data_IF_603505951337
#
_entry.id   IF_603505951337
#
_cell.length_a   1.000
_cell.length_b   1.000
_cell.length_c   1.000
_cell.angle_alpha   90.00
_cell.angle_beta   90.00
_cell.angle_gamma   90.00
#
_symmetry.space_group_name_H-M   'P 1'
#
loop_
_entity.id
_entity.type
_entity.pdbx_description
1 polymer ?
#
# COMPACT_ATOMS: atom_id res chain seq x y z
N UNK A 1 -17.99 20.35 8.22
CA UNK A 1 -16.99 19.48 8.40
C UNK A 1 -16.24 21.01 9.54
N UNK A 2 -15.95 21.01 10.52
CA UNK A 2 -14.97 21.49 11.31
C UNK A 2 -13.68 21.65 10.30
N UNK A 3 -13.08 22.28 10.68
CA UNK A 3 -11.20 22.49 9.43
C UNK A 3 -10.64 21.19 10.59
N UNK A 4 -10.79 21.31 11.52
CA UNK A 4 -10.13 20.17 12.54
C UNK A 4 -10.26 18.41 12.01
N UNK A 5 -11.37 18.47 10.84
CA UNK A 5 -11.94 17.11 10.18
C UNK A 5 -11.39 16.67 8.94
N UNK A 6 -10.40 18.12 8.86
CA UNK A 6 -9.95 17.70 7.45
C UNK A 6 -8.28 17.12 7.28
N UNK A 7 -7.74 16.48 6.62
CA UNK A 7 -6.35 16.18 6.66
C UNK A 7 -5.49 17.17 6.63
N UNK A 8 -5.83 18.41 6.41
CA UNK A 8 -5.00 19.78 6.85
C UNK A 8 -4.89 19.97 7.95
N UNK A 9 -6.04 20.24 8.46
CA UNK A 9 -6.23 20.36 10.44
C UNK A 9 -5.73 19.53 10.93
N UNK A 10 -5.90 18.42 11.03
CA UNK A 10 -5.36 17.40 11.36
C UNK A 10 -3.92 17.34 11.53
N UNK A 11 -2.97 17.37 10.22
CA UNK A 11 -1.94 17.86 10.25
C UNK A 11 -1.12 18.97 11.12
N UNK A 12 -2.16 20.17 10.99
CA UNK A 12 -1.79 21.14 11.41
C UNK A 12 -1.45 21.48 13.26
N UNK A 13 -2.77 20.48 13.23
CA UNK A 13 -2.99 19.90 15.07
C UNK A 13 -1.57 19.10 15.52
N UNK A 14 -1.50 18.59 15.19
CA UNK A 14 -0.09 17.07 14.98
C UNK A 14 1.05 18.28 15.34
N UNK A 15 1.66 18.69 14.19
CA UNK A 15 2.29 20.02 13.99
C UNK A 15 2.51 21.00 14.86
N UNK A 16 1.57 21.76 15.48
CA UNK A 16 1.22 22.07 16.63
C UNK A 16 1.43 21.39 18.18
N UNK A 17 1.07 20.49 18.24
CA UNK A 17 1.03 19.84 19.26
C UNK A 17 2.47 19.21 20.06
N UNK A 18 3.13 18.93 18.81
CA UNK A 18 4.45 18.46 18.96
C UNK A 18 5.58 19.27 19.31
N UNK A 19 4.91 20.86 18.95
CA UNK A 19 5.72 22.06 18.76
C UNK A 19 6.67 22.14 17.84
N UNK A 20 6.91 21.76 16.11
CA UNK A 20 7.34 21.37 15.09
C UNK A 20 7.12 22.45 14.21
N UNK A 21 8.10 23.03 13.67
CA UNK A 21 8.13 24.08 12.30
C UNK A 21 7.73 23.01 11.26
N UNK A 22 7.37 23.81 10.18
CA UNK A 22 7.09 23.18 9.01
C UNK A 22 8.49 22.66 8.15
N UNK A 23 9.54 23.71 8.85
CA UNK A 23 11.12 22.92 8.72
C UNK A 23 11.45 22.04 8.96
N UNK A 24 11.50 21.85 10.55
CA UNK A 24 11.46 20.46 10.79
C UNK A 24 10.88 19.24 10.50
N UNK A 25 9.49 19.35 10.24
CA UNK A 25 8.86 17.92 9.74
C UNK A 25 9.54 18.20 8.47
N UNK A 26 9.73 18.80 7.62
CA UNK A 26 10.20 18.83 6.10
C UNK A 26 11.78 17.66 6.18
N UNK A 27 12.49 18.54 6.87
CA UNK A 27 13.77 17.89 6.86
C UNK A 27 13.47 16.44 7.57
N UNK A 28 12.85 16.37 8.38
CA UNK A 28 12.60 14.59 9.03
C UNK A 28 12.08 13.96 8.37
N UNK A 29 10.92 14.08 6.96
CA UNK A 29 10.21 13.23 6.00
C UNK A 29 11.10 13.69 4.87
N UNK A 30 12.35 14.17 4.43
CA UNK A 30 13.21 14.49 3.26
C UNK A 30 12.23 15.51 2.46
N UNK A 31 11.70 16.23 3.11
CA UNK A 31 11.10 17.32 2.27
C UNK A 31 11.31 18.32 2.21
N UNK A 32 10.65 19.43 1.35
CA UNK A 32 10.61 21.37 1.58
C UNK A 32 10.19 21.36 2.76
N UNK A 33 10.04 22.82 3.46
CA UNK A 33 9.17 23.15 4.90
C UNK A 33 7.71 23.21 3.71
N UNK A 34 7.98 23.87 2.88
CA UNK A 34 7.09 24.51 1.86
C UNK A 34 6.20 23.39 1.73
N UNK A 35 6.55 22.20 0.97
CA UNK A 35 5.66 21.16 0.45
C UNK A 35 5.08 20.75 1.91
N UNK A 36 5.43 20.70 3.36
CA UNK A 36 4.81 20.75 4.38
C UNK A 36 3.48 21.53 4.63
N UNK A 37 3.92 22.93 4.35
CA UNK A 37 3.02 24.21 4.95
C UNK A 37 1.88 24.13 3.66
N UNK A 38 2.15 23.67 2.37
CA UNK A 38 0.95 23.12 1.27
C UNK A 38 0.08 22.33 1.77
N UNK A 39 0.42 21.39 2.39
CA UNK A 39 -0.64 19.81 3.22
C UNK A 39 -1.13 20.41 4.10
N UNK A 40 -0.72 21.38 5.18
CA UNK A 40 -1.52 21.76 5.97
C UNK A 40 -2.52 22.78 5.86
N UNK A 41 -2.72 23.52 4.43
CA UNK A 41 -3.60 24.31 4.02
C UNK A 41 -4.30 23.62 2.52
N UNK A 42 -4.63 22.36 2.89
CA UNK A 42 -5.25 21.71 1.76
C UNK A 42 -4.87 21.01 0.92
N UNK A 43 -3.27 21.27 0.64
CA UNK A 43 -2.70 20.47 -0.48
C UNK A 43 -2.57 19.19 -0.77
N UNK A 44 -2.43 18.34 -2.25
CA UNK A 44 -2.57 17.15 -1.94
C UNK A 44 -1.39 16.57 -1.69
N UNK A 45 -1.39 15.48 -1.03
CA UNK A 45 0.08 14.64 -0.49
C UNK A 45 -0.26 13.36 -1.38
N UNK A 46 1.00 13.13 -1.68
CA UNK A 46 1.24 11.65 -2.24
C UNK A 46 1.38 10.40 -0.95
N UNK A 47 1.39 9.37 -1.47
CA UNK A 47 1.01 8.23 -0.24
C UNK A 47 1.91 7.98 0.29
N UNK A 48 3.34 8.09 -0.20
CA UNK A 48 4.49 8.08 0.11
C UNK A 48 4.92 9.34 1.54
N UNK A 49 4.62 10.22 1.01
CA UNK A 49 4.77 11.37 1.93
C UNK A 49 3.83 11.49 3.46
N UNK A 50 2.79 11.27 2.99
CA UNK A 50 1.65 10.63 3.84
C UNK A 50 1.83 9.57 5.24
N UNK A 51 2.97 8.70 4.34
CA UNK A 51 3.47 7.31 5.05
C UNK A 51 4.06 8.13 5.98
N UNK A 52 4.97 8.99 5.50
CA UNK A 52 6.19 9.49 6.55
C UNK A 52 6.00 9.95 7.27
N UNK A 53 4.58 11.22 7.35
CA UNK A 53 4.21 11.82 7.96
C UNK A 53 3.77 10.96 9.20
N UNK A 54 2.76 10.37 9.32
CA UNK A 54 1.86 9.45 9.79
C UNK A 54 3.22 8.55 10.30
N UNK A 55 3.94 8.00 10.21
CA UNK A 55 5.09 7.38 10.62
C UNK A 55 5.66 8.12 11.82
N UNK A 56 6.07 9.46 11.35
CA UNK A 56 6.81 10.91 12.09
C UNK A 56 5.89 11.38 13.30
N UNK A 57 4.47 11.36 13.12
CA UNK A 57 3.48 11.52 14.25
C UNK A 57 3.28 10.60 14.98
N UNK A 58 3.68 9.19 14.81
CA UNK A 58 3.32 7.58 14.88
C UNK A 58 2.07 7.67 15.45
N UNK A 59 1.16 8.11 14.13
CA UNK A 59 -0.28 7.68 13.59
C UNK A 59 -0.88 7.00 12.65
N UNK A 60 -1.74 6.84 12.76
CA UNK A 60 -2.34 5.69 11.58
C UNK A 60 -2.58 6.83 10.22
N UNK A 61 -2.45 6.12 9.39
CA UNK A 61 -2.22 6.86 8.10
C UNK A 61 -3.83 7.42 7.54
N UNK A 62 -4.36 6.06 7.94
CA UNK A 62 -6.01 6.22 7.45
C UNK A 62 -6.42 7.40 9.02
N UNK A 63 -6.54 7.44 9.81
CA UNK A 63 -7.02 8.75 10.92
C UNK A 63 -6.19 9.48 9.84
N UNK A 64 -4.76 10.41 9.78
CA UNK A 64 -4.28 10.95 9.33
C UNK A 64 -5.28 11.71 8.03
N UNK A 65 -5.60 10.94 7.37
CA UNK A 65 -5.99 11.28 5.52
C UNK A 65 -7.66 10.98 5.57
N UNK A 66 -8.24 10.68 6.91
CA UNK A 66 -9.89 10.39 6.68
C UNK A 66 -10.38 10.48 7.79
N UNK A 67 -9.49 10.64 8.97
CA UNK A 67 -10.29 11.21 10.41
C UNK A 67 -11.13 9.77 10.62
N UNK A 68 -11.78 9.94 12.17
CA UNK A 68 -12.11 9.25 12.96
C UNK A 68 -13.08 8.26 12.54
N UNK A 69 -14.22 8.53 11.74
CA UNK A 69 -15.35 8.29 10.83
C UNK A 69 -14.83 6.95 10.33
N UNK A 70 -13.61 7.23 9.33
CA UNK A 70 -12.79 6.26 8.56
C UNK A 70 -12.16 5.07 9.78
N UNK A 71 -11.75 5.14 10.61
CA UNK A 71 -11.16 4.04 11.55
C UNK A 71 -12.34 3.58 12.14
N UNK A 72 -13.40 4.29 12.79
CA UNK A 72 -14.63 3.33 12.68
C UNK A 72 -15.09 2.12 12.27
N UNK A 73 -15.62 2.66 10.95
CA UNK A 73 -16.10 2.28 9.66
C UNK A 73 -14.82 0.59 9.39
N UNK A 74 -13.68 1.30 8.92
CA UNK A 74 -12.37 0.54 9.50
C UNK A 74 -11.96 -0.93 10.25
N UNK A 75 -12.97 -0.72 11.50
CA UNK A 75 -12.77 -1.22 12.74
C UNK A 75 -13.95 -2.38 12.71
N UNK A 76 -15.19 -2.49 12.24
CA UNK A 76 -16.19 -2.37 12.21
C UNK A 76 -16.26 -3.57 11.05
N UNK A 77 -15.91 -3.51 10.36
CA UNK A 77 -15.28 -4.58 8.76
C UNK A 77 -13.95 -5.26 8.82
N UNK A 78 -13.06 -5.15 9.62
CA UNK A 78 -11.99 -5.28 10.09
C UNK A 78 -12.11 -7.05 10.89
N UNK A 79 -13.48 -6.86 11.57
CA UNK A 79 -13.90 -7.62 13.13
C UNK A 79 -15.08 -8.35 12.09
N UNK A 80 -15.63 -7.95 10.71
CA UNK A 80 -16.07 -8.87 9.59
C UNK A 80 -15.61 -9.33 8.46
N UNK A 81 -14.46 -9.06 8.43
CA UNK A 81 -13.20 -9.56 7.01
C UNK A 81 -12.54 -11.01 7.60
N UNK A 82 -13.36 -11.94 8.67
CA UNK A 82 -13.00 -13.15 8.15
C UNK A 82 -13.09 -13.65 7.28
N UNK A 83 -14.60 -13.86 6.60
CA UNK A 83 -14.74 -14.50 5.75
C UNK A 83 -14.30 -13.74 4.13
N UNK A 84 -13.86 -12.67 4.13
CA UNK A 84 -13.13 -11.87 2.80
C UNK A 84 -11.86 -12.24 3.10
N UNK A 85 -11.32 -12.43 4.03
CA UNK A 85 -10.11 -13.29 3.86
C UNK A 85 -9.55 -14.77 3.75
N UNK A 86 -10.99 -15.42 4.04
CA UNK A 86 -11.14 -16.75 4.05
C UNK A 86 -11.65 -16.84 1.89
N UNK A 87 -12.17 -16.24 1.35
CA UNK A 87 -12.32 -16.09 0.07
C UNK A 87 -11.68 -15.72 -1.02
N UNK A 88 -10.50 -14.77 -0.31
CA UNK A 88 -8.97 -14.38 -0.57
C UNK A 88 -7.83 -15.77 -0.57
N UNK A 89 -8.12 -15.98 0.32
CA UNK A 89 -7.40 -17.32 0.95
C UNK A 89 -7.69 -18.63 -0.04
N UNK A 90 -9.21 -18.98 -0.59
CA UNK A 90 -9.38 -20.04 -1.38
C UNK A 90 -9.22 -19.24 -2.84
N UNK A 91 -8.98 -18.34 -3.38
CA UNK A 91 -8.58 -17.60 -4.53
C UNK A 91 -7.07 -17.72 -4.70
N UNK A 92 -6.75 -17.34 -3.69
CA UNK A 92 -5.17 -18.20 -3.08
C UNK A 92 -4.92 -19.16 -3.32
N UNK A 93 -5.70 -20.03 -2.40
CA UNK A 93 -4.92 -21.29 -2.42
C UNK A 93 -5.53 -22.60 -3.24
N UNK A 94 -6.95 -21.95 -4.20
CA UNK A 94 -7.00 -22.79 -5.21
C UNK A 94 -5.81 -22.81 -6.65
N UNK A 95 -4.40 -23.10 -6.05
CA UNK A 95 -3.40 -22.12 -7.32
C UNK A 95 -3.55 -23.55 -8.74
N UNK A 96 -3.95 -24.81 -8.23
CA UNK A 96 -3.92 -25.56 -9.18
C UNK A 96 -5.06 -25.14 -10.32
N UNK A 97 -5.87 -24.43 -9.83
CA UNK A 97 -7.00 -24.06 -10.51
C UNK A 97 -7.13 -22.78 -11.40
N UNK A 98 -5.97 -22.13 -10.98
CA UNK A 98 -5.59 -21.16 -11.43
C UNK A 98 -4.58 -21.28 -12.57
N UNK A 99 -3.52 -21.94 -12.29
CA UNK A 99 -2.89 -22.84 -13.34
C UNK A 99 -3.28 -23.62 -14.40
N UNK A 100 -4.41 -24.13 -14.28
CA UNK A 100 -4.87 -25.07 -15.08
C UNK A 100 -6.02 -24.19 -16.08
N UNK A 101 -6.47 -23.13 -15.48
CA UNK A 101 -7.40 -21.98 -16.17
C UNK A 101 -6.57 -21.10 -16.85
N UNK A 102 -5.29 -21.29 -16.58
CA UNK A 102 -4.23 -20.44 -17.52
C UNK A 102 -2.61 -20.79 -18.01
N UNK A 103 -3.47 -22.13 -18.58
CA UNK A 103 -2.10 -22.95 -19.27
C UNK A 103 -1.07 -23.16 -19.01
N UNK A 104 -0.91 -23.38 -17.50
CA UNK A 104 0.48 -24.12 -16.87
C UNK A 104 1.51 -22.83 -16.55
N UNK A 105 1.00 -21.66 -16.18
CA UNK A 105 2.13 -20.47 -15.95
C UNK A 105 2.07 -20.90 -14.28
N UNK A 106 3.42 -20.31 -14.09
CA UNK A 106 3.36 -19.76 -12.40
C UNK A 106 2.67 -18.68 -12.54
N UNK A 107 1.62 -18.73 -11.27
CA UNK A 107 0.84 -17.60 -11.04
C UNK A 107 0.94 -16.92 -9.48
N UNK A 108 1.46 -15.79 -8.94
CA UNK A 108 1.32 -16.17 -8.05
C UNK A 108 0.33 -14.77 -7.73
N UNK A 109 0.05 -14.63 -6.65
CA UNK A 109 -0.71 -13.07 -6.20
C UNK A 109 -0.50 -13.17 -4.69
N UNK A 110 0.15 -11.40 -4.41
CA UNK A 110 -0.22 -11.09 -3.23
C UNK A 110 -1.47 -9.84 -3.06
N UNK A 111 -1.27 -9.62 -1.58
CA UNK A 111 -2.72 -8.92 -1.52
C UNK A 111 -2.33 -8.08 0.09
N UNK A 112 -2.28 -6.97 -0.04
CA UNK A 112 -2.07 -5.68 1.12
C UNK A 112 -3.35 -5.41 1.75
N UNK A 113 -3.12 -5.60 2.71
CA UNK A 113 -4.62 -4.86 3.45
C UNK A 113 -3.75 -2.91 3.87
N UNK A 114 -4.31 -2.47 3.14
CA UNK A 114 -3.94 -1.01 2.83
C UNK A 114 -4.11 -0.09 4.56
N UNK A 115 -5.06 -0.85 5.45
CA UNK A 115 -5.52 -0.30 6.57
C UNK A 115 -4.77 -0.94 7.84
N UNK A 116 -3.95 -2.00 7.87
CA UNK A 116 -3.19 -2.37 8.52
C UNK A 116 -1.34 -2.90 8.18
N UNK A 117 -1.41 -1.95 7.08
CA UNK A 117 0.12 -2.52 6.08
C UNK A 117 0.63 -3.77 6.04
N UNK A 118 -0.11 -4.61 6.16
CA UNK A 118 0.03 -6.40 5.87
C UNK A 118 -0.13 -6.63 4.48
N UNK A 119 1.05 -7.40 4.25
CA UNK A 119 0.67 -7.87 2.99
C UNK A 119 0.82 -9.71 3.18
N UNK A 120 -0.01 -10.09 1.85
CA UNK A 120 -0.15 -12.10 2.09
C UNK A 120 0.44 -12.10 0.85
N UNK A 121 1.22 -13.51 0.85
CA UNK A 121 1.22 -14.24 -0.37
C UNK A 121 0.78 -15.06 -0.45
N UNK A 122 0.53 -15.43 -2.04
CA UNK A 122 0.30 -16.79 -1.89
C UNK A 122 1.47 -17.62 -2.21
N UNK A 123 1.31 -18.69 -1.35
CA UNK A 123 2.38 -20.35 -1.97
C UNK A 123 3.54 -20.22 -3.37
N UNK A 124 2.84 -19.12 -4.58
CA UNK A 124 3.60 -19.53 -5.45
C UNK A 124 4.00 -18.39 -5.94
N UNK A 125 3.54 -17.33 -4.81
CA UNK A 125 3.85 -15.68 -5.05
C UNK A 125 5.27 -15.88 -4.35
N UNK A 126 5.23 -16.43 -2.97
CA UNK A 126 6.42 -16.86 -1.86
C UNK A 126 7.54 -17.60 -2.84
N UNK A 127 7.23 -18.23 -3.36
CA UNK A 127 8.52 -18.40 -4.31
C UNK A 127 8.77 -17.89 -5.05
N UNK A 128 8.04 -17.33 -6.12
CA UNK A 128 8.63 -16.30 -7.24
C UNK A 128 9.65 -15.13 -6.60
N UNK A 129 9.21 -14.91 -5.35
CA UNK A 129 9.67 -13.51 -4.86
C UNK A 129 10.65 -14.25 -3.94
N UNK A 130 10.58 -15.20 -3.65
CA UNK A 130 12.06 -15.89 -3.11
C UNK A 130 11.62 -15.53 -1.48
N UNK A 131 10.49 -15.08 -1.49
CA UNK A 131 9.97 -14.83 0.24
C UNK A 131 10.52 -16.13 1.42
N UNK A 132 10.30 -16.02 2.78
CA UNK A 132 10.62 -17.10 3.96
C UNK A 132 9.74 -17.79 3.46
N UNK A 133 9.81 -19.15 3.86
CA UNK A 133 8.94 -20.03 4.21
C UNK A 133 8.18 -20.17 5.44
N UNK A 134 8.40 -19.55 5.97
CA UNK A 134 7.82 -19.53 7.47
C UNK A 134 6.68 -18.26 7.43
N UNK A 135 6.95 -17.67 6.28
CA UNK A 135 5.77 -16.84 5.90
C UNK A 135 6.29 -15.03 6.01
N UNK A 136 5.47 -14.47 4.91
CA UNK A 136 6.09 -12.76 4.39
C UNK A 136 5.55 -11.79 5.82
N UNK A 137 5.87 -11.70 6.55
CA UNK A 137 5.82 -10.58 7.54
C UNK A 137 6.63 -9.10 6.92
N UNK A 138 5.40 -8.61 6.51
CA UNK A 138 6.30 -6.87 5.74
C UNK A 138 4.24 -6.32 5.59
N UNK A 139 5.18 -5.44 5.12
CA UNK A 139 4.04 -4.20 5.01
C UNK A 139 4.53 -3.66 3.39
N UNK A 140 3.88 -3.01 2.76
CA UNK A 140 4.71 -2.12 1.40
C UNK A 140 6.16 -2.01 1.28
N UNK A 141 6.73 -1.15 1.89
CA UNK A 141 8.11 -1.48 2.61
C UNK A 141 9.23 -2.65 2.30
N UNK A 142 8.62 -3.46 3.05
CA UNK A 142 9.46 -4.92 2.60
C UNK A 142 9.30 -5.40 1.56
N UNK A 143 7.92 -5.45 0.43
CA UNK A 143 7.22 -6.04 -0.50
C UNK A 143 8.42 -5.50 -1.12
N UNK A 144 8.77 -4.08 -1.63
CA UNK A 144 9.50 -3.54 -2.36
C UNK A 144 11.11 -4.04 -2.36
N UNK A 145 11.44 -4.52 -1.50
CA UNK A 145 12.74 -5.02 -1.27
C UNK A 145 12.80 -6.46 -2.14
N UNK A 146 11.88 -6.98 -2.48
CA UNK A 146 12.06 -8.08 -3.65
C UNK A 146 12.30 -7.56 -5.45
N UNK A 147 11.86 -6.10 -5.14
CA UNK A 147 12.34 -5.21 -6.68
C UNK A 147 13.99 -4.75 -6.50
N UNK A 148 14.41 -5.10 -7.70
CA UNK A 148 15.26 -4.57 -8.34
C UNK A 148 16.34 -3.28 -8.40
N UNK A 149 17.24 -3.12 -7.31
CA UNK A 149 17.10 -1.64 -6.47
C UNK A 149 16.95 -0.53 -7.61
N UNK A 150 17.21 -0.39 -9.37
CA UNK A 150 17.43 0.51 -10.22
C UNK A 150 15.91 0.06 -10.83
N UNK A 151 14.81 -0.37 -10.30
CA UNK A 151 13.44 -0.77 -10.44
C UNK A 151 12.35 -0.84 -8.97
N UNK A 152 13.41 0.01 -7.79
CA UNK A 152 12.17 -0.23 -6.93
C UNK A 152 11.77 1.43 -6.91
N UNK A 153 12.14 2.28 -7.35
CA UNK A 153 11.58 3.52 -7.54
C UNK A 153 9.94 3.78 -8.32
N UNK A 154 10.51 3.39 -9.55
CA UNK A 154 9.68 3.29 -10.55
C UNK A 154 8.18 2.12 -10.29
N UNK A 155 8.58 0.65 -9.15
CA UNK A 155 7.69 -0.25 -8.61
C UNK A 155 6.66 0.53 -7.90
N UNK A 156 7.38 1.59 -6.80
CA UNK A 156 7.10 2.65 -5.89
C UNK A 156 5.82 3.72 -6.38
N UNK A 157 6.18 4.22 -7.54
CA UNK A 157 5.42 4.77 -8.24
C UNK A 157 4.35 4.60 -8.61
N UNK A 158 4.40 3.60 -9.24
CA UNK A 158 3.15 2.60 -9.97
C UNK A 158 2.47 2.18 -8.97
N UNK A 159 2.79 2.11 -7.75
CA UNK A 159 2.00 1.22 -6.15
C UNK A 159 1.17 3.26 -5.78
N UNK A 160 2.02 3.77 -5.95
CA UNK A 160 1.39 5.62 -5.71
C UNK A 160 0.26 6.08 -6.67
N UNK A 161 0.58 6.00 -7.62
CA UNK A 161 -0.30 5.99 -8.87
C UNK A 161 -1.64 4.81 -9.01
N UNK A 162 -1.34 3.72 -8.28
CA UNK A 162 -2.49 3.22 -8.19
C UNK A 162 -3.82 3.08 -6.93
N UNK A 163 -3.59 4.20 -6.31
CA UNK A 163 -3.92 4.63 -5.13
C UNK A 163 -4.88 5.87 -5.24
N UNK A 164 -4.30 6.72 -5.90
CA UNK A 164 -4.27 7.78 -6.53
C UNK A 164 -5.28 8.35 -7.84
N UNK A 165 -4.87 7.18 -8.93
CA UNK A 165 -5.54 6.60 -9.75
C UNK A 165 -7.13 6.14 -9.43
N UNK A 166 -8.42 7.15 -10.57
CA UNK A 166 -9.80 6.57 -10.87
C UNK A 166 -9.56 4.96 -11.23
N UNK A 167 -8.55 4.73 -12.11
CA UNK A 167 -8.72 3.52 -12.71
C UNK A 167 -8.09 2.75 -11.40
N UNK A 168 -7.68 2.86 -10.67
CA UNK A 168 -6.81 1.88 -9.74
C UNK A 168 -6.50 0.84 -9.94
N UNK A 169 -5.77 0.72 -11.17
CA UNK A 169 -4.99 -0.42 -11.62
C UNK A 169 -3.43 -0.22 -12.21
N UNK A 170 -2.48 -0.89 -12.32
CA UNK A 170 -1.21 -1.32 -12.70
C UNK A 170 -0.75 -2.14 -13.67
N UNK A 171 0.13 -2.30 -14.16
CA UNK A 171 1.06 -3.14 -15.26
C UNK A 171 2.06 -2.89 -15.02
N UNK A 172 2.93 -3.50 -14.82
CA UNK A 172 4.29 -3.10 -14.56
C UNK A 172 5.22 -4.13 -14.27
N UNK A 173 6.28 -4.50 -15.48
CA UNK A 173 7.49 -5.36 -15.85
C UNK A 173 9.01 -4.98 -14.65
N UNK A 174 9.41 -5.98 -14.09
CA UNK A 174 10.50 -5.19 -12.90
C UNK A 174 11.41 -6.59 -13.10
N UNK A 175 12.74 -6.15 -12.58
CA UNK A 175 13.71 -7.57 -12.11
C UNK A 175 13.65 -8.19 -10.39
N UNK A 176 13.46 -8.92 -10.41
CA UNK A 176 13.80 -9.28 -9.02
C UNK A 176 14.94 -9.01 -8.18
N UNK A 177 15.41 -8.50 -7.05
CA UNK A 177 16.26 -8.54 -5.99
C UNK A 177 16.79 -9.45 -6.30
N UNK A 178 18.47 -9.47 -6.56
CA UNK A 178 19.55 -10.58 -6.67
C UNK A 178 19.32 -11.37 -7.54
N UNK A 179 18.23 -11.29 -8.88
CA UNK A 179 17.93 -12.68 -9.60
C UNK A 179 18.02 -12.01 -10.78
N UNK A 180 18.50 -12.16 -12.27
CA UNK A 180 18.24 -11.95 -13.28
C UNK A 180 17.10 -12.59 -14.35
N UNK A 181 15.92 -11.86 -13.30
CA UNK A 181 14.95 -12.81 -13.81
C UNK A 181 13.50 -11.49 -13.88
N UNK A 182 13.08 -11.61 -14.46
CA UNK A 182 11.74 -10.29 -14.45
C UNK A 182 10.59 -10.92 -14.26
N UNK A 183 9.75 -10.24 -13.70
CA UNK A 183 8.25 -10.71 -12.80
C UNK A 183 7.60 -9.31 -14.00
N UNK A 184 6.15 -9.83 -14.38
CA UNK A 184 5.01 -8.96 -14.21
C UNK A 184 4.32 -8.93 -12.86
N UNK A 185 3.62 -7.74 -12.77
CA UNK A 185 2.57 -7.14 -11.90
C UNK A 185 1.71 -6.94 -12.49
N UNK A 186 0.17 -7.34 -12.06
CA UNK A 186 -0.85 -6.71 -12.63
C UNK A 186 -1.42 -6.51 -11.26
N UNK A 187 -1.67 -5.03 -10.86
CA UNK A 187 -2.50 -4.95 -9.57
C UNK A 187 -3.60 -4.20 -9.71
N UNK A 188 -4.69 -4.56 -8.71
CA UNK A 188 -5.91 -3.86 -8.44
C UNK A 188 -6.62 -3.17 -7.77
N UNK A 189 -6.59 -2.08 -7.15
CA UNK A 189 -7.28 -1.11 -5.91
C UNK A 189 -8.35 -1.35 -5.53
N UNK A 190 -8.90 -2.21 -4.82
CA UNK A 190 -10.06 -2.18 -3.88
C UNK A 190 -10.42 -1.31 -3.46
N UNK A 191 -11.73 -0.52 -3.28
CA UNK A 191 -12.28 0.56 -2.66
C UNK A 191 -13.69 0.08 -1.84
N UNK A 192 -13.96 0.82 -0.56
CA UNK A 192 -14.64 1.21 -0.27
C UNK A 192 -16.31 1.74 -0.31
N UNK A 193 -16.95 1.63 0.09
CA UNK A 193 -18.37 2.15 -0.54
C UNK A 193 -18.12 3.66 -0.31
N UNK A 194 -17.57 3.98 0.22
CA UNK A 194 -17.20 5.83 0.10
C UNK A 194 -15.92 6.00 -0.72
N UNK A 195 -15.60 4.96 -1.26
CA UNK A 195 -14.41 5.55 -2.38
C UNK A 195 -13.22 5.28 -2.21
N UNK A 196 -13.21 5.15 -0.44
CA UNK A 196 -11.20 4.96 0.39
C UNK A 196 -10.61 3.68 0.11
N UNK A 197 -9.53 3.91 -0.32
CA UNK A 197 -8.58 2.29 -0.46
C UNK A 197 -8.15 1.52 0.32
N UNK A 198 -8.63 0.23 0.42
CA UNK A 198 -8.65 -0.43 1.33
C UNK A 198 -7.72 -1.07 1.27
N UNK A 199 -7.21 -1.79 0.00
CA UNK A 199 -6.59 -3.11 -0.43
C UNK A 199 -6.48 -3.29 -1.93
N UNK A 200 -4.96 -3.59 -2.26
CA UNK A 200 -4.82 -4.14 -3.54
C UNK A 200 -4.20 -5.06 -3.68
N UNK A 201 -4.85 -5.85 -4.68
CA UNK A 201 -4.68 -7.45 -5.00
C UNK A 201 -4.11 -7.34 -6.09
N UNK A 202 -2.42 -8.27 -6.20
CA UNK A 202 -1.85 -8.15 -7.53
C UNK A 202 -1.84 -9.50 -7.94
N UNK A 203 -1.53 -9.68 -9.34
CA UNK A 203 -0.89 -11.01 -9.42
C UNK A 203 0.40 -10.97 -10.34
N UNK A 204 1.13 -11.89 -10.34
CA UNK A 204 2.32 -11.82 -10.47
C UNK A 204 2.53 -12.70 -11.33
N UNK A 205 3.29 -12.90 -12.40
CA UNK A 205 3.69 -14.23 -13.65
C UNK A 205 5.37 -13.88 -14.12
N UNK A 206 5.75 -14.94 -14.58
CA UNK A 206 7.10 -14.63 -15.42
C UNK A 206 6.40 -14.19 -17.02
N UNK A 207 7.09 -12.83 -17.40
CA UNK A 207 6.73 -12.40 -18.77
C UNK A 207 7.15 -13.70 -19.90
N UNK A 208 6.23 -13.51 -21.01
CA UNK A 208 6.45 -14.23 -21.75
C UNK A 208 7.68 -14.35 -22.85
#
# INVERSE_FOLDING_TARGET
MSDAETFAGRLANLIKEQGLSHAEVGRAVGVSGQAVGKWAKGGNIEYDNLQMLARLFAVNWIWLRYGDEAMISFSERRSGSKVRRAVIRDIVGNEERLRLALGGVDIGVWDMDLISDRVVLSDVAARLLGADPNGFHGGRYKLLQFVHGEDRERVAEALDRVLEDRAGCFDITHYLAGRAARLRQRGYLLRDEAGRPVRVLTVLSLPE
#
